data_IF_619959604350
#
_entry.id   IF_619959604350
#
_cell.length_a   1.000
_cell.length_b   1.000
_cell.length_c   1.000
_cell.angle_alpha   90.00
_cell.angle_beta   90.00
_cell.angle_gamma   90.00
#
_symmetry.space_group_name_H-M   'P 1'
#
loop_
_entity.id
_entity.type
_entity.pdbx_description
1 polymer ?
#
# COMPACT_ATOMS: atom_id res chain seq x y z
N UNK A 1 31.76 -22.83 -9.20
CA UNK A 1 30.32 -21.21 -9.63
C UNK A 1 29.44 -22.10 -8.73
N UNK A 2 28.76 -21.69 -7.86
CA UNK A 2 27.39 -22.20 -6.98
C UNK A 2 26.70 -21.22 -6.24
N UNK A 3 27.10 -19.78 -6.76
CA UNK A 3 27.33 -18.57 -6.28
C UNK A 3 25.26 -18.32 -6.36
N UNK A 4 24.66 -18.46 -7.33
CA UNK A 4 23.68 -17.72 -8.22
C UNK A 4 22.55 -18.43 -7.85
N UNK A 5 22.04 -20.06 -7.44
CA UNK A 5 21.35 -20.16 -7.14
C UNK A 5 20.54 -20.03 -5.66
N UNK A 6 21.36 -19.59 -4.67
CA UNK A 6 21.23 -19.68 -3.07
C UNK A 6 20.09 -17.98 -3.61
N UNK A 7 20.30 -17.14 -4.55
CA UNK A 7 20.00 -15.46 -4.26
C UNK A 7 18.19 -15.48 -4.57
N UNK A 8 18.01 -16.75 -5.32
CA UNK A 8 16.53 -16.22 -6.01
C UNK A 8 15.59 -17.34 -4.99
N UNK A 9 15.97 -18.61 -3.95
CA UNK A 9 15.07 -19.10 -3.04
C UNK A 9 15.00 -17.97 -2.03
N UNK A 10 15.69 -17.22 -1.75
CA UNK A 10 16.36 -16.54 -0.96
C UNK A 10 15.26 -15.42 -0.71
N UNK A 11 14.56 -14.91 -1.66
CA UNK A 11 13.70 -13.85 -1.86
C UNK A 11 13.08 -13.05 -0.23
N UNK A 12 12.27 -14.25 0.03
CA UNK A 12 11.03 -13.88 0.87
C UNK A 12 12.07 -14.25 2.34
N UNK A 13 12.97 -14.90 2.64
CA UNK A 13 13.43 -14.64 3.88
C UNK A 13 14.53 -13.69 3.77
N UNK A 14 14.89 -12.97 2.49
CA UNK A 14 15.54 -11.73 2.59
C UNK A 14 15.49 -11.06 3.18
N UNK A 15 13.65 -10.37 2.09
CA UNK A 15 12.76 -9.44 2.96
C UNK A 15 12.67 -9.44 4.34
N UNK A 16 11.83 -11.09 4.92
CA UNK A 16 11.97 -10.60 6.10
C UNK A 16 12.77 -10.21 6.96
N UNK A 17 14.37 -11.07 6.90
CA UNK A 17 15.50 -10.48 8.07
C UNK A 17 15.92 -9.13 7.29
N UNK A 18 15.52 -8.62 6.41
CA UNK A 18 15.67 -6.81 6.08
C UNK A 18 14.28 -6.15 7.15
N UNK A 19 13.21 -6.90 7.33
CA UNK A 19 12.30 -6.13 8.12
C UNK A 19 12.84 -6.60 10.03
N UNK A 20 13.06 -7.58 10.14
CA UNK A 20 13.53 -7.84 11.29
C UNK A 20 14.39 -7.23 11.97
N UNK A 21 16.04 -6.81 10.71
CA UNK A 21 16.97 -6.09 10.87
C UNK A 21 16.61 -4.31 10.64
N UNK A 22 15.79 -3.87 10.80
CA UNK A 22 15.06 -2.92 10.14
C UNK A 22 14.27 -2.26 11.55
N UNK A 23 13.08 -3.70 12.12
CA UNK A 23 13.00 -3.53 13.43
C UNK A 23 14.27 -2.93 14.31
N UNK A 24 14.82 -3.68 14.42
CA UNK A 24 15.86 -3.61 15.21
C UNK A 24 16.71 -2.31 15.22
N UNK A 25 16.83 -2.08 14.30
CA UNK A 25 17.75 -0.95 14.48
C UNK A 25 16.85 0.16 14.54
N UNK A 26 15.65 0.33 14.10
CA UNK A 26 14.61 1.05 14.51
C UNK A 26 14.72 1.32 16.67
N UNK A 27 14.35 0.15 16.85
CA UNK A 27 14.23 -0.35 18.47
C UNK A 27 15.78 0.33 19.13
N UNK A 28 16.59 0.14 18.44
CA UNK A 28 18.48 1.24 18.96
C UNK A 28 18.24 2.70 18.66
N UNK A 29 17.83 2.95 17.03
CA UNK A 29 18.21 4.09 17.45
C UNK A 29 16.82 4.84 17.52
N UNK A 30 15.78 4.35 18.42
CA UNK A 30 15.23 4.90 19.04
C UNK A 30 15.49 5.96 20.20
N UNK A 31 16.64 5.55 20.68
CA UNK A 31 17.43 6.21 21.80
C UNK A 31 18.12 8.06 21.12
N UNK A 32 18.32 7.53 19.87
CA UNK A 32 18.89 8.49 19.09
C UNK A 32 18.19 9.71 18.32
N UNK A 33 16.99 9.08 17.64
CA UNK A 33 16.11 9.81 17.29
C UNK A 33 15.20 10.09 17.31
N UNK A 34 14.77 11.26 16.77
CA UNK A 34 12.53 11.28 17.49
C UNK A 34 12.00 10.54 16.61
N UNK A 35 10.52 10.10 17.23
CA UNK A 35 9.58 9.20 16.54
C UNK A 35 9.47 9.55 14.90
N UNK A 36 9.50 10.94 15.00
CA UNK A 36 8.56 11.38 13.58
C UNK A 36 10.01 10.94 12.64
N UNK A 37 10.97 11.40 13.34
CA UNK A 37 12.34 10.71 11.85
C UNK A 37 12.62 9.33 11.46
N UNK A 38 11.91 8.56 12.48
CA UNK A 38 11.73 7.17 12.39
C UNK A 38 10.70 6.57 11.40
N UNK A 39 9.53 7.58 11.28
CA UNK A 39 8.68 7.28 10.88
C UNK A 39 9.16 7.77 9.39
N UNK A 40 9.77 8.60 9.26
CA UNK A 40 10.14 9.22 8.26
C UNK A 40 10.52 8.50 7.36
N UNK A 41 11.33 8.17 7.99
CA UNK A 41 12.59 6.91 7.65
C UNK A 41 11.30 5.76 6.92
N UNK A 42 10.76 5.14 7.76
CA UNK A 42 10.18 4.08 7.58
C UNK A 42 9.09 3.88 6.37
N UNK A 43 8.03 5.36 6.31
CA UNK A 43 7.38 5.70 4.85
C UNK A 43 8.34 5.71 3.76
N UNK A 44 9.48 5.89 3.71
CA UNK A 44 10.64 6.11 1.97
C UNK A 44 11.08 5.31 2.20
N UNK A 45 11.17 4.14 2.86
CA UNK A 45 11.37 2.34 2.07
C UNK A 45 10.35 1.49 2.34
N UNK A 46 9.29 1.36 3.03
CA UNK A 46 8.02 0.67 2.73
C UNK A 46 8.01 -0.01 1.81
N UNK A 47 7.48 -1.36 1.41
CA UNK A 47 6.43 -1.83 -0.38
C UNK A 47 5.47 -1.38 0.43
N UNK A 48 4.58 -0.59 -0.95
CA UNK A 48 3.31 -0.01 -0.70
C UNK A 48 2.62 -1.14 -2.05
N UNK A 49 3.39 -1.95 -2.84
CA UNK A 49 2.79 -2.72 -3.51
C UNK A 49 3.91 -3.66 -4.34
N UNK A 50 3.71 -4.39 -5.48
CA UNK A 50 4.69 -4.78 -6.40
C UNK A 50 5.63 -3.71 -6.66
N UNK A 51 7.23 -4.07 -6.03
CA UNK A 51 8.08 -2.89 -7.27
C UNK A 51 7.74 -1.16 -6.42
N UNK A 52 7.04 -1.35 -5.92
CA UNK A 52 6.61 0.06 -5.32
C UNK A 52 6.91 0.06 -3.95
N UNK A 53 8.31 1.10 -4.15
CA UNK A 53 8.80 1.50 -2.40
C UNK A 53 8.76 2.84 -2.40
N UNK A 54 8.57 3.10 -0.99
CA UNK A 54 8.44 4.52 -0.75
C UNK A 54 6.98 5.35 -0.68
N UNK A 55 6.40 6.19 0.30
CA UNK A 55 5.50 7.13 -0.13
C UNK A 55 5.10 7.71 -1.12
N UNK A 56 6.36 8.37 -1.28
CA UNK A 56 6.09 9.35 -2.67
C UNK A 56 5.92 8.29 -3.88
N UNK A 57 6.64 7.15 -4.34
CA UNK A 57 6.38 6.24 -5.38
C UNK A 57 4.72 6.11 -5.40
N UNK A 58 4.40 5.59 -3.73
CA UNK A 58 2.84 5.15 -3.53
C UNK A 58 2.09 5.89 -3.79
N UNK A 59 2.21 7.09 -3.29
CA UNK A 59 1.62 8.64 -3.81
C UNK A 59 0.86 8.66 -5.29
N UNK A 60 2.47 8.71 -6.01
CA UNK A 60 1.93 8.68 -7.38
C UNK A 60 1.79 7.59 -8.01
N UNK A 61 2.15 6.47 -7.80
CA UNK A 61 1.25 4.96 -8.07
C UNK A 61 -0.36 4.73 -8.44
N UNK A 62 -0.59 5.13 -7.31
CA UNK A 62 -2.18 5.13 -6.74
C UNK A 62 -3.14 6.12 -7.28
N UNK A 63 -2.74 7.58 -7.15
CA UNK A 63 -3.81 8.61 -6.82
C UNK A 63 -3.14 9.61 -7.67
N UNK A 64 -1.62 9.55 -8.27
CA UNK A 64 -1.30 10.45 -9.18
C UNK A 64 -0.76 11.56 -8.20
N UNK A 65 -0.49 11.49 -6.98
CA UNK A 65 -0.56 12.87 -6.22
C UNK A 65 1.24 13.08 -5.54
N UNK A 66 1.63 13.93 -5.07
CA UNK A 66 2.70 14.22 -4.46
C UNK A 66 2.06 13.59 -2.88
N UNK A 67 2.95 13.21 -1.87
CA UNK A 67 2.51 12.70 -0.50
C UNK A 67 1.43 14.03 -0.28
N UNK A 68 2.10 15.10 0.09
CA UNK A 68 1.64 16.27 0.87
C UNK A 68 0.25 16.58 0.66
N UNK A 69 -0.37 16.31 -0.95
CA UNK A 69 -1.48 16.20 -1.93
C UNK A 69 -2.50 14.85 -0.71
N UNK A 70 -2.01 14.35 -0.44
CA UNK A 70 -3.11 12.51 -0.18
C UNK A 70 -4.14 13.29 1.03
N UNK A 71 -5.68 12.85 0.53
CA UNK A 71 -6.64 12.50 1.71
C UNK A 71 -6.00 11.74 2.31
N UNK A 72 -6.95 12.15 4.29
CA UNK A 72 -6.78 11.19 4.68
C UNK A 72 -7.12 9.82 4.28
N UNK A 73 -8.29 10.21 3.89
CA UNK A 73 -8.94 8.55 3.66
C UNK A 73 -7.92 8.02 2.30
N UNK A 74 -7.42 8.62 1.29
CA UNK A 74 -6.20 7.71 1.18
C UNK A 74 -4.96 7.37 1.75
N UNK A 75 -4.83 8.48 2.62
CA UNK A 75 -3.89 7.99 3.77
C UNK A 75 -4.07 6.69 4.55
N UNK A 76 -5.02 6.83 4.61
CA UNK A 76 -6.11 5.29 5.26
C UNK A 76 -6.25 4.25 4.63
N UNK A 77 -5.78 4.08 3.17
CA UNK A 77 -5.65 3.09 2.25
C UNK A 77 -4.32 2.72 1.78
N UNK A 78 -3.62 3.47 2.27
CA UNK A 78 -2.23 2.81 2.12
C UNK A 78 -1.66 2.57 3.30
N UNK A 79 -1.91 3.00 4.65
CA UNK A 79 -1.72 2.08 6.11
C UNK A 79 -2.64 0.64 5.88
N UNK A 80 -3.62 0.79 5.06
CA UNK A 80 -4.01 -0.75 5.26
C UNK A 80 -3.10 -1.95 4.46
N UNK A 81 -2.87 -1.36 3.49
CA UNK A 81 -2.12 -2.22 2.38
C UNK A 81 -0.07 -2.72 3.17
N UNK A 82 0.06 -1.88 4.16
CA UNK A 82 1.53 -2.27 4.20
C UNK A 82 1.49 -3.56 4.52
N UNK A 83 0.92 -4.24 5.52
CA UNK A 83 0.78 -5.59 5.59
C UNK A 83 0.67 -7.06 4.80
N UNK A 84 0.28 -5.95 3.56
CA UNK A 84 -0.08 -7.00 1.86
C UNK A 84 0.19 -5.81 1.48
N UNK A 85 1.62 -5.44 0.80
CA UNK A 85 1.25 -4.76 -0.35
C UNK A 85 0.87 -4.95 -1.50
N UNK A 86 0.82 -6.45 -1.66
CA UNK A 86 0.94 -7.18 -3.00
C UNK A 86 -0.25 -7.85 -3.73
N UNK A 87 -1.23 -7.49 -2.08
CA UNK A 87 -2.63 -7.72 -2.83
C UNK A 87 -3.64 -6.99 -2.51
N UNK A 88 -2.97 -5.44 -2.92
CA UNK A 88 -3.77 -4.24 -2.92
C UNK A 88 -5.00 -4.16 -4.36
N UNK A 89 -5.09 -5.56 -5.22
CA UNK A 89 -5.91 -5.46 -5.91
C UNK A 89 -7.13 -5.74 -5.49
N UNK A 90 -7.02 -6.47 -4.47
CA UNK A 90 -8.31 -7.00 -4.00
C UNK A 90 -9.14 -6.60 -3.07
N UNK A 91 -8.57 -5.26 -2.65
CA UNK A 91 -9.28 -3.76 -2.24
C UNK A 91 -10.11 -3.27 -3.36
N UNK A 92 -10.07 -3.31 -4.61
CA UNK A 92 -10.35 -2.30 -5.51
C UNK A 92 -11.39 -3.07 -6.45
N UNK A 93 -12.25 -2.32 -7.13
CA UNK A 93 -13.23 -2.82 -8.06
C UNK A 93 -12.22 -2.52 -9.38
N UNK A 94 -13.02 -3.14 -10.55
CA UNK A 94 -12.36 -3.16 -11.67
C UNK A 94 -12.26 -1.38 -11.93
N UNK A 95 -13.28 -0.37 -11.90
CA UNK A 95 -13.03 0.57 -12.14
C UNK A 95 -12.03 1.64 -10.91
N UNK A 96 -11.86 1.03 -10.34
CA UNK A 96 -10.99 1.67 -9.80
C UNK A 96 -11.40 1.85 -8.17
N UNK A 97 -12.63 1.68 -7.75
CA UNK A 97 -13.48 2.21 -6.42
C UNK A 97 -12.96 1.39 -4.92
N UNK A 98 -12.79 1.68 -4.25
CA UNK A 98 -12.43 1.12 -3.22
C UNK A 98 -13.82 0.31 -3.09
N UNK A 99 -13.67 -1.40 -2.66
CA UNK A 99 -14.38 -1.76 -2.34
C UNK A 99 -15.46 -1.78 -0.64
N UNK A 100 -16.90 -1.73 -0.53
CA UNK A 100 -17.09 -1.21 0.74
C UNK A 100 -17.06 -2.46 1.84
N UNK A 101 -16.66 -3.30 1.68
CA UNK A 101 -15.55 -4.39 2.93
C UNK A 101 -14.79 -3.28 3.97
N UNK A 102 -14.31 -2.33 3.34
CA UNK A 102 -13.30 -1.41 4.04
C UNK A 102 -13.92 -0.33 5.59
N UNK A 103 -14.98 -0.49 5.17
CA UNK A 103 -15.43 0.56 6.11
C UNK A 103 -15.59 0.22 7.40
N UNK A 104 -15.42 -0.48 7.92
CA UNK A 104 -14.99 -0.91 9.67
C UNK A 104 -13.96 -0.64 9.51
N UNK A 105 -13.01 -1.11 8.78
CA UNK A 105 -11.36 -0.29 9.15
C UNK A 105 -11.42 1.11 9.20
N UNK A 106 -12.07 1.76 8.10
CA UNK A 106 -11.72 2.99 7.62
C UNK A 106 -12.66 3.67 9.23
N UNK A 107 -13.68 3.20 9.70
CA UNK A 107 -14.26 3.64 11.32
C UNK A 107 -13.46 3.00 12.19
N UNK A 108 -12.55 2.29 12.11
CA UNK A 108 -11.77 2.05 13.45
C UNK A 108 -10.96 3.17 13.53
N UNK A 109 -10.07 3.06 12.23
CA UNK A 109 -8.79 4.15 12.15
C UNK A 109 -9.03 5.23 12.43
N UNK A 110 -10.05 5.87 11.76
CA UNK A 110 -10.96 7.38 12.58
C UNK A 110 -10.78 8.01 13.46
N UNK A 111 -11.38 6.32 14.02
CA UNK A 111 -11.60 6.27 15.80
C UNK A 111 -10.33 6.38 16.47
N UNK A 112 -9.43 6.21 16.12
CA UNK A 112 -8.30 6.32 16.58
C UNK A 112 -7.19 7.36 16.14
N UNK A 113 -7.67 7.72 15.15
CA UNK A 113 -6.86 9.47 14.82
C UNK A 113 -7.82 10.24 15.30
N UNK A 114 -9.00 10.68 15.80
CA UNK A 114 -9.94 11.26 16.91
C UNK A 114 -9.39 11.13 18.43
N UNK A 115 -9.19 9.42 18.84
CA UNK A 115 -8.83 9.70 20.36
C UNK A 115 -7.33 10.13 20.29
N UNK A 116 -6.14 9.99 19.50
CA UNK A 116 -5.08 10.64 19.73
C UNK A 116 -5.11 11.81 19.22
N UNK A 117 -6.42 13.11 19.25
CA UNK A 117 -6.33 14.12 18.54
C UNK A 117 -5.58 14.42 17.03
N UNK A 118 -5.47 13.96 16.54
CA UNK A 118 -4.65 14.08 15.24
C UNK A 118 -6.50 14.68 14.31
N UNK A 119 -7.51 14.14 14.28
CA UNK A 119 -8.30 15.15 13.62
C UNK A 119 -9.48 14.95 14.65
N UNK A 120 -10.62 15.84 14.57
CA UNK A 120 -11.75 15.82 15.41
C UNK A 120 -12.47 15.00 15.01
N UNK A 121 -13.46 14.58 16.26
CA UNK A 121 -14.37 13.66 16.17
C UNK A 121 -15.31 13.67 14.94
N UNK A 122 -16.16 14.87 14.36
CA UNK A 122 -16.67 15.42 13.55
C UNK A 122 -16.33 14.85 12.21
N UNK A 123 -14.73 14.92 11.87
CA UNK A 123 -13.78 14.89 10.96
C UNK A 123 -13.76 12.77 10.52
N UNK A 124 -13.52 12.47 12.03
CA UNK A 124 -13.73 11.04 12.52
C UNK A 124 -14.70 10.51 11.95
N UNK A 125 -16.57 11.13 12.01
CA UNK A 125 -17.79 11.06 11.82
C UNK A 125 -17.95 10.82 10.02
N UNK A 126 -16.88 11.33 9.47
CA UNK A 126 -17.20 12.24 7.94
C UNK A 126 -16.59 11.33 7.21
N UNK A 127 -15.86 10.62 7.83
CA UNK A 127 -14.57 9.32 6.79
C UNK A 127 -15.36 8.18 6.58
N UNK A 128 -15.35 8.17 4.80
CA UNK A 128 -15.57 6.90 3.97
C UNK A 128 -14.62 6.28 3.36
N UNK A 129 -14.35 4.98 2.87
CA UNK A 129 -14.12 4.22 2.48
C UNK A 129 -14.04 4.92 0.64
N UNK A 130 -14.40 6.10 0.57
CA UNK A 130 -15.30 6.41 -1.17
C UNK A 130 -13.66 7.18 -2.09
N UNK A 131 -12.96 6.31 -1.86
CA UNK A 131 -11.45 6.63 -3.05
C UNK A 131 -11.53 6.11 -3.86
N UNK A 132 -10.71 6.61 -4.65
CA UNK A 132 -10.68 6.13 -6.42
C UNK A 132 -9.31 5.75 -6.61
N UNK A 133 -8.66 5.02 -7.19
CA UNK A 133 -7.58 5.14 -8.03
C UNK A 133 -7.10 5.52 -9.09
N UNK A 134 -6.65 6.27 -9.18
CA UNK A 134 -6.68 7.41 -10.78
C UNK A 134 -4.87 7.37 -10.83
N UNK A 135 -3.48 6.58 -10.36
CA UNK A 135 -2.51 6.58 -10.96
C UNK A 135 -2.53 5.04 -12.12
N UNK A 136 -1.06 4.86 -12.30
CA UNK A 136 -1.00 3.38 -12.93
C UNK A 136 -1.22 2.42 -12.38
N UNK A 137 -1.74 2.45 -11.10
CA UNK A 137 -2.50 0.94 -10.03
C UNK A 137 -3.59 0.72 -10.91
N UNK A 138 -4.16 1.87 -11.65
CA UNK A 138 -5.60 1.68 -12.12
C UNK A 138 -5.46 1.25 -13.59
N UNK A 139 -4.17 1.23 -14.24
CA UNK A 139 -4.12 0.22 -15.88
C UNK A 139 -3.63 -0.82 -15.08
N UNK A 140 -3.08 -1.18 -14.05
CA UNK A 140 -2.86 -2.67 -13.50
C UNK A 140 -4.46 -3.57 -12.49
N UNK A 141 -5.13 -2.69 -12.71
CA UNK A 141 -6.74 -2.97 -12.38
C UNK A 141 -7.57 -3.88 -13.40
N UNK A 142 -7.52 -2.66 -14.64
CA UNK A 142 -7.58 -3.27 -16.12
C UNK A 142 -7.31 -3.90 -16.92
N UNK A 143 -5.51 -4.55 -17.12
CA UNK A 143 -5.02 -5.06 -17.71
C UNK A 143 -5.11 -6.20 -18.01
N UNK A 144 -6.01 -7.17 -16.59
CA UNK A 144 -5.95 -8.84 -16.46
C UNK A 144 -7.29 -9.12 -17.00
N UNK A 145 -8.53 -8.53 -17.94
CA UNK A 145 -9.10 -8.72 -18.32
C UNK A 145 -8.60 -9.82 -19.27
N UNK A 146 -8.95 -11.78 -18.82
CA UNK A 146 -8.27 -12.24 -20.15
C UNK A 146 -8.81 -12.34 -21.58
N UNK A 147 -7.65 -11.61 -22.26
CA UNK A 147 -8.33 -11.43 -24.38
C UNK A 147 -9.11 -12.97 -24.43
N UNK A 148 -10.49 -12.64 -24.53
CA UNK A 148 -11.15 -13.80 -25.16
C UNK A 148 -10.93 -14.34 -26.09
N UNK A 149 -9.46 -15.27 -26.03
CA UNK A 149 -9.06 -16.04 -27.76
C UNK A 149 -10.48 -16.55 -28.07
N UNK A 150 -10.67 -15.31 -28.88
CA UNK A 150 -11.44 -15.98 -30.35
C UNK A 150 -10.88 -17.19 -30.54
N UNK A 151 -12.37 -18.38 -30.89
CA UNK A 151 -11.97 -19.78 -31.70
C UNK A 151 -11.65 -18.96 -33.05
N UNK A 152 -10.54 -19.55 -33.61
CA UNK A 152 -10.38 -18.95 -34.83
C UNK A 152 -11.07 -20.20 -35.58
N UNK A 153 -12.04 -20.11 -36.77
CA UNK A 153 -12.90 -20.94 -37.30
C UNK A 153 -11.44 -21.70 -38.09
N UNK A 154 -11.66 -22.85 -37.95
CA UNK A 154 -10.84 -23.66 -39.49
C UNK A 154 -12.13 -24.17 -40.16
N UNK A 155 -12.18 -23.88 -41.26
CA UNK A 155 -12.95 -24.49 -42.22
C UNK A 155 -11.68 -24.88 -42.94
N UNK A 156 -12.09 -26.46 -42.87
CA UNK A 156 -12.29 -27.28 -44.24
C UNK A 156 -10.44 -27.55 -44.52
#
# INVERSE_FOLDING_TARGET
>A
MHGDYVFLNRNKNFARKLEEALIVWLIETERLTSKERMYEVYLNIAEWGPLIYGIREASAYYFNKRPSQLTTEESIFLASIIPKPKHFRNSFAENGQLKKNMEGYYKLIAGRLAQKGLISEIEADTIRPDIQVTGDALNSLVGDTPESSSPTAEEQ
#
